data_IF_829109695637
#
_entry.id   IF_829109695637
#
_cell.length_a   1.000
_cell.length_b   1.000
_cell.length_c   1.000
_cell.angle_alpha   90.00
_cell.angle_beta   90.00
_cell.angle_gamma   90.00
#
_symmetry.space_group_name_H-M   'P 1'
#
loop_
_entity.id
_entity.type
_entity.pdbx_description
1 polymer ?
#
# COMPACT_ATOMS: atom_id res chain seq x y z
N UNK A 1 2.55 -8.05 -50.20
CA UNK A 1 2.59 -8.73 -48.78
C UNK A 1 2.71 -7.89 -48.04
N UNK A 2 1.28 -7.54 -47.27
CA UNK A 2 1.29 -6.52 -45.72
C UNK A 2 1.12 -7.58 -44.75
N UNK A 3 2.31 -7.64 -43.85
CA UNK A 3 2.61 -8.25 -42.69
C UNK A 3 1.74 -7.47 -41.22
N UNK A 4 0.72 -7.98 -40.59
CA UNK A 4 0.86 -7.60 -38.97
C UNK A 4 1.23 -6.97 -38.51
N UNK A 5 1.32 -5.46 -37.97
CA UNK A 5 2.02 -5.04 -37.19
C UNK A 5 0.87 -5.29 -35.82
N UNK A 6 0.46 -6.02 -35.16
CA UNK A 6 -0.31 -6.00 -33.77
C UNK A 6 -0.84 -6.94 -33.02
N UNK A 7 0.90 -7.22 -32.76
CA UNK A 7 0.49 -8.59 -31.66
C UNK A 7 1.57 -8.16 -30.74
N UNK A 8 2.39 -6.93 -29.91
CA UNK A 8 3.02 -7.11 -28.69
C UNK A 8 2.81 -6.30 -27.82
N UNK A 9 1.42 -5.90 -27.86
CA UNK A 9 0.86 -5.01 -26.97
C UNK A 9 0.12 -5.83 -26.09
N UNK A 10 -0.03 -6.83 -26.42
CA UNK A 10 -1.05 -7.43 -24.73
C UNK A 10 -0.62 -8.07 -24.36
N UNK A 11 0.93 -8.59 -24.29
CA UNK A 11 1.69 -9.39 -23.14
C UNK A 11 2.10 -8.54 -22.11
N UNK A 12 2.68 -7.09 -22.86
CA UNK A 12 3.12 -6.37 -21.53
C UNK A 12 2.72 -6.23 -20.47
N UNK A 13 1.38 -6.24 -20.61
CA UNK A 13 -0.06 -5.72 -19.55
C UNK A 13 0.36 -7.09 -18.60
N UNK A 14 0.24 -8.04 -18.77
CA UNK A 14 0.49 -9.20 -18.03
C UNK A 14 1.40 -9.56 -16.74
N UNK A 15 2.76 -8.90 -17.40
CA UNK A 15 3.75 -9.67 -16.70
C UNK A 15 4.15 -8.02 -15.23
N UNK A 16 3.22 -7.03 -15.48
CA UNK A 16 3.78 -5.93 -14.79
C UNK A 16 2.88 -6.03 -13.00
N UNK A 17 2.38 -6.60 -12.92
CA UNK A 17 1.17 -6.88 -12.18
C UNK A 17 2.27 -8.05 -10.80
N UNK A 18 3.84 -8.88 -11.75
CA UNK A 18 4.10 -9.84 -10.71
C UNK A 18 5.50 -9.35 -10.85
N UNK A 19 6.23 -8.20 -10.98
CA UNK A 19 7.48 -7.89 -11.34
C UNK A 19 8.38 -7.53 -10.23
N UNK A 20 7.17 -6.99 -9.21
CA UNK A 20 8.13 -6.01 -7.94
C UNK A 20 8.63 -7.19 -6.88
N UNK A 21 8.24 -8.34 -6.79
CA UNK A 21 8.70 -9.47 -5.60
C UNK A 21 9.87 -10.08 -6.40
N UNK A 22 10.53 -10.00 -7.92
CA UNK A 22 11.55 -10.59 -8.28
C UNK A 22 13.20 -9.84 -8.27
N UNK A 23 12.78 -8.38 -8.45
CA UNK A 23 13.89 -7.41 -8.93
C UNK A 23 14.45 -7.39 -7.41
N UNK A 24 14.24 -7.03 -6.35
CA UNK A 24 14.42 -6.89 -4.96
C UNK A 24 15.17 -8.47 -4.45
N UNK A 25 14.95 -9.52 -5.19
CA UNK A 25 15.62 -10.78 -4.58
C UNK A 25 16.62 -11.44 -5.85
N UNK A 26 17.16 -10.10 -6.92
CA UNK A 26 17.68 -10.29 -7.88
C UNK A 26 19.08 -9.57 -7.34
N UNK A 27 19.09 -8.46 -6.48
CA UNK A 27 19.75 -7.00 -6.06
C UNK A 27 21.04 -7.99 -5.05
N UNK A 28 20.10 -9.18 -4.15
CA UNK A 28 20.79 -9.75 -3.04
C UNK A 28 21.49 -10.92 -3.41
N UNK A 29 21.81 -11.19 -5.06
CA UNK A 29 23.02 -12.57 -5.63
C UNK A 29 23.58 -11.89 -6.59
N UNK A 30 23.93 -10.63 -6.55
CA UNK A 30 24.73 -10.59 -7.75
C UNK A 30 26.51 -10.25 -7.17
N UNK A 31 27.05 -10.69 -7.37
CA UNK A 31 28.59 -10.78 -6.68
C UNK A 31 29.23 -9.53 -6.48
N UNK A 32 29.40 -8.91 -5.88
CA UNK A 32 29.99 -6.86 -6.23
C UNK A 32 31.29 -7.06 -6.43
N UNK A 33 31.58 -6.30 -7.78
CA UNK A 33 32.94 -6.47 -7.63
C UNK A 33 33.90 -5.15 -6.23
N UNK A 34 34.43 -5.88 -6.18
CA UNK A 34 35.47 -5.27 -5.22
C UNK A 34 35.78 -4.12 -5.66
N UNK A 35 35.61 -3.02 -5.30
CA UNK A 35 35.70 -1.42 -4.90
C UNK A 35 36.30 -1.39 -4.20
N UNK A 36 38.03 -0.97 -3.83
CA UNK A 36 38.79 -0.34 -2.98
C UNK A 36 38.37 0.15 -1.92
N UNK A 37 37.97 0.00 -0.77
CA UNK A 37 37.48 1.15 0.64
C UNK A 37 38.88 1.49 1.08
N UNK A 38 38.51 2.84 1.16
CA UNK A 38 39.80 3.19 2.44
C UNK A 38 39.75 2.92 3.59
N UNK A 39 40.81 2.35 4.08
CA UNK A 39 40.58 1.76 5.55
C UNK A 39 40.12 2.15 6.77
N UNK A 40 38.87 1.67 7.18
CA UNK A 40 38.27 2.57 8.54
C UNK A 40 39.14 2.03 9.67
N UNK A 41 39.03 3.54 10.15
CA UNK A 41 39.65 3.55 11.55
C UNK A 41 38.64 2.86 12.55
N UNK A 42 38.81 1.62 13.05
CA UNK A 42 38.08 1.29 14.08
C UNK A 42 37.79 1.42 15.38
N UNK A 43 38.22 2.60 15.84
CA UNK A 43 38.26 3.64 16.95
C UNK A 43 37.05 4.87 16.77
N UNK A 44 36.61 5.17 15.72
CA UNK A 44 35.99 5.84 15.80
C UNK A 44 34.14 5.07 16.03
N UNK A 45 34.26 3.64 16.45
CA UNK A 45 32.44 3.07 16.50
C UNK A 45 32.47 2.90 17.98
N UNK A 46 33.42 3.63 18.49
CA UNK A 46 33.10 2.73 20.14
C UNK A 46 32.18 4.40 21.12
N UNK A 47 31.19 4.56 20.23
CA UNK A 47 29.91 5.77 20.94
C UNK A 47 28.55 4.88 20.53
N UNK A 48 28.60 3.34 20.63
CA UNK A 48 26.82 2.99 20.36
C UNK A 48 26.43 3.82 22.18
N UNK A 49 25.08 4.45 22.13
CA UNK A 49 24.67 4.73 23.67
C UNK A 49 24.33 4.15 24.63
N UNK A 50 24.72 4.18 25.49
CA UNK A 50 24.59 3.60 26.47
C UNK A 50 23.27 2.59 26.56
N UNK A 51 23.12 1.66 26.84
CA UNK A 51 21.61 1.01 26.94
C UNK A 51 20.58 1.70 27.60
N UNK A 52 19.56 2.02 27.11
CA UNK A 52 18.53 2.59 28.04
C UNK A 52 17.76 1.96 28.76
N UNK A 53 17.27 2.03 30.42
CA UNK A 53 17.42 1.26 31.03
C UNK A 53 15.57 1.48 30.67
N UNK A 54 15.06 -0.23 30.72
CA UNK A 54 14.43 -0.96 30.29
C UNK A 54 12.78 -0.29 30.86
N UNK A 55 13.02 0.28 31.70
CA UNK A 55 12.35 0.89 32.64
C UNK A 55 11.96 2.20 31.84
N UNK A 56 12.94 2.64 31.81
CA UNK A 56 12.52 3.94 30.99
C UNK A 56 12.10 3.60 29.57
N UNK A 57 12.47 2.83 28.77
CA UNK A 57 12.04 2.24 27.34
C UNK A 57 10.49 2.04 27.61
N UNK A 58 10.17 1.41 28.50
CA UNK A 58 8.48 1.07 28.90
C UNK A 58 7.60 2.26 29.54
N UNK A 59 8.58 3.32 30.13
CA UNK A 59 7.72 4.11 30.70
C UNK A 59 7.20 5.50 29.33
N UNK A 60 8.46 5.66 28.44
CA UNK A 60 8.17 6.10 26.99
C UNK A 60 7.28 5.39 26.32
N UNK A 61 7.15 4.43 26.44
CA UNK A 61 6.10 3.27 25.74
C UNK A 61 4.61 3.64 26.24
N UNK A 62 4.44 4.04 27.48
CA UNK A 62 3.18 4.34 28.25
C UNK A 62 2.75 5.58 27.80
N UNK A 63 3.41 6.58 27.77
CA UNK A 63 3.13 7.82 27.80
C UNK A 63 3.04 8.06 25.77
N UNK A 64 3.90 7.18 25.49
CA UNK A 64 3.47 6.74 23.60
C UNK A 64 2.07 6.91 23.26
N UNK A 65 1.98 5.23 23.42
CA UNK A 65 0.74 4.88 22.67
C UNK A 65 -0.97 4.46 23.48
N UNK A 66 -1.04 5.37 25.04
CA UNK A 66 -1.88 5.67 25.74
C UNK A 66 -3.08 6.40 24.71
N UNK A 67 -2.53 6.98 23.45
CA UNK A 67 -3.64 8.09 22.62
C UNK A 67 -2.99 7.33 20.79
N UNK A 68 -2.44 6.27 20.53
CA UNK A 68 -2.22 5.64 19.34
C UNK A 68 -3.62 5.11 18.96
N UNK A 69 -3.57 5.37 17.94
CA UNK A 69 -4.99 5.47 16.76
C UNK A 69 -4.86 3.94 16.58
N UNK A 70 -4.30 3.41 16.00
CA UNK A 70 -3.95 1.73 15.74
C UNK A 70 -3.95 0.78 17.43
N UNK A 71 -3.26 1.78 18.52
CA UNK A 71 -3.78 0.95 20.27
C UNK A 71 -5.52 0.60 20.07
N UNK A 72 -5.90 1.43 19.54
CA UNK A 72 -7.93 1.26 20.12
C UNK A 72 -7.82 0.09 19.04
N UNK A 73 -7.53 0.08 17.68
CA UNK A 73 -7.96 -1.04 16.77
C UNK A 73 -7.29 -2.43 17.44
N UNK A 74 -6.13 -2.36 17.49
CA UNK A 74 -5.12 -3.65 18.19
C UNK A 74 -5.93 -4.04 19.23
N UNK A 75 -6.40 -3.50 20.58
CA UNK A 75 -7.10 -4.14 21.67
C UNK A 75 -8.48 -4.74 21.22
N UNK A 76 -8.63 -4.03 20.21
CA UNK A 76 -10.29 -4.61 20.02
C UNK A 76 -10.23 -5.53 19.13
N UNK A 77 -8.84 -6.52 18.79
CA UNK A 77 -8.32 -7.29 18.49
C UNK A 77 -7.51 -8.15 19.57
N UNK A 78 -7.78 -8.10 20.54
CA UNK A 78 -6.93 -8.75 21.81
C UNK A 78 -5.58 -8.94 21.75
N UNK A 79 -4.78 -8.26 21.25
CA UNK A 79 -3.70 -7.85 21.19
C UNK A 79 -2.76 -7.46 22.56
N UNK A 80 -2.66 -7.66 23.73
CA UNK A 80 -1.63 -7.48 24.65
C UNK A 80 -1.17 -5.77 24.76
N UNK A 81 -1.22 -5.18 25.03
CA UNK A 81 -0.83 -3.62 25.11
C UNK A 81 0.70 -3.64 25.08
N UNK A 82 1.32 -4.44 25.81
CA UNK A 82 3.14 -4.56 26.24
C UNK A 82 3.66 -5.13 24.99
N UNK A 83 2.53 -5.81 24.25
CA UNK A 83 3.21 -6.72 23.00
C UNK A 83 2.93 -5.33 21.65
N UNK A 84 1.79 -3.97 21.78
CA UNK A 84 1.79 -3.08 21.13
C UNK A 84 3.32 -2.52 21.05
N UNK A 85 3.03 -1.96 22.54
CA UNK A 85 4.21 -0.79 23.19
C UNK A 85 5.56 -1.49 22.48
N UNK A 86 5.79 -3.26 22.74
CA UNK A 86 7.06 -3.22 22.34
C UNK A 86 7.76 -3.11 20.89
N UNK A 87 6.53 -3.35 20.40
CA UNK A 87 6.59 -3.50 18.76
C UNK A 87 6.60 -1.93 18.00
N UNK A 88 6.19 -0.88 18.63
CA UNK A 88 5.98 -0.06 17.96
C UNK A 88 7.17 0.63 18.52
N UNK A 89 7.91 0.94 19.58
CA UNK A 89 9.36 0.83 20.18
C UNK A 89 10.55 0.75 19.02
N UNK A 90 10.67 -1.16 19.03
CA UNK A 90 11.51 -1.30 18.06
C UNK A 90 11.57 -1.19 16.77
N UNK A 91 10.15 -1.12 16.17
CA UNK A 91 10.12 -0.33 14.64
C UNK A 91 10.39 1.10 14.41
N UNK A 92 9.96 1.73 15.39
CA UNK A 92 10.53 3.69 16.08
C UNK A 92 12.17 3.26 15.85
N UNK A 93 12.45 2.87 16.42
CA UNK A 93 14.07 2.71 16.47
C UNK A 93 14.54 2.60 15.59
N UNK A 94 14.49 0.96 14.48
CA UNK A 94 14.94 0.74 13.09
C UNK A 94 14.11 1.82 12.31
N UNK A 95 13.34 2.32 12.40
CA UNK A 95 13.18 4.00 11.28
C UNK A 95 14.29 4.76 11.64
N UNK A 96 14.38 5.24 12.92
CA UNK A 96 15.65 5.80 13.57
C UNK A 96 16.64 5.70 12.92
N UNK A 97 17.12 4.46 13.07
CA UNK A 97 18.73 3.67 12.45
C UNK A 97 18.98 4.14 11.32
N UNK A 98 17.59 3.63 9.96
CA UNK A 98 17.61 3.82 8.52
C UNK A 98 17.39 5.74 7.97
N UNK A 99 16.72 6.07 9.07
CA UNK A 99 16.36 7.36 8.44
C UNK A 99 17.34 8.90 9.33
N UNK A 100 17.77 8.52 10.35
CA UNK A 100 18.68 9.29 10.50
C UNK A 100 20.27 8.73 10.51
N UNK A 101 20.64 8.14 9.44
CA UNK A 101 22.19 8.13 9.15
C UNK A 101 22.61 9.48 9.21
N UNK A 102 24.00 8.85 9.02
CA UNK A 102 24.90 10.29 9.81
C UNK A 102 24.33 11.45 8.33
N UNK A 103 24.16 10.67 7.05
CA UNK A 103 23.83 11.43 5.56
C UNK A 103 22.36 12.45 5.92
N UNK A 104 21.69 11.71 6.49
CA UNK A 104 20.38 12.34 7.04
C UNK A 104 19.93 12.56 8.42
N UNK A 105 20.51 14.14 8.96
CA UNK A 105 20.31 14.38 9.95
C UNK A 105 18.70 14.84 10.49
N UNK A 106 18.29 14.25 11.79
CA UNK A 106 16.71 14.66 12.34
C UNK A 106 16.31 15.92 12.01
N UNK A 107 17.13 17.32 11.94
CA UNK A 107 16.72 18.46 11.71
C UNK A 107 16.30 18.44 10.51
N UNK A 108 17.09 17.88 9.18
CA UNK A 108 16.93 17.61 7.58
C UNK A 108 15.47 17.15 7.55
N UNK A 109 15.64 15.95 8.31
CA UNK A 109 14.06 15.07 8.07
C UNK A 109 13.02 15.85 8.26
N UNK A 110 12.47 16.77 9.22
CA UNK A 110 11.83 17.37 10.04
C UNK A 110 11.57 18.88 9.15
N UNK A 111 12.68 18.78 8.98
CA UNK A 111 12.45 20.50 7.48
C UNK A 111 11.41 20.89 7.54
N UNK A 112 9.98 20.53 6.88
CA UNK A 112 8.72 20.87 6.44
C UNK A 112 8.06 21.02 7.80
N UNK A 113 8.10 20.68 9.02
CA UNK A 113 7.55 21.21 10.22
C UNK A 113 7.67 22.26 10.49
N UNK A 114 9.54 22.86 10.68
CA UNK A 114 9.96 23.71 11.17
C UNK A 114 9.98 24.99 10.01
N UNK A 115 9.15 24.80 8.68
CA UNK A 115 9.02 26.29 8.43
C UNK A 115 7.24 26.30 8.74
N UNK A 116 7.26 27.54 9.60
CA UNK A 116 5.19 27.93 10.32
C UNK A 116 4.57 27.95 9.52
N UNK A 117 4.97 28.85 8.54
CA UNK A 117 3.82 29.12 7.34
C UNK A 117 3.40 27.76 6.13
N UNK A 118 4.51 27.07 6.15
CA UNK A 118 4.32 25.89 5.11
C UNK A 118 3.43 24.53 5.87
N UNK A 119 4.19 24.21 7.06
CA UNK A 119 3.55 23.82 8.25
C UNK A 119 1.96 23.96 8.46
N UNK A 120 1.38 25.02 8.76
CA UNK A 120 0.27 25.47 8.58
C UNK A 120 -0.95 25.04 7.50
N UNK A 121 0.21 25.62 6.20
CA UNK A 121 -0.76 25.05 5.19
C UNK A 121 -1.10 23.58 5.25
N UNK A 122 0.13 22.70 4.77
CA UNK A 122 0.23 21.27 5.05
C UNK A 122 -1.03 20.90 6.08
N UNK A 123 -1.13 21.66 7.32
CA UNK A 123 -1.89 20.60 8.27
C UNK A 123 -3.35 20.90 8.08
N UNK A 124 -3.44 22.45 7.56
CA UNK A 124 -5.42 22.61 7.10
C UNK A 124 -5.65 21.65 6.39
N UNK A 125 -4.75 21.47 5.30
CA UNK A 125 -5.04 20.23 3.95
C UNK A 125 -5.31 18.67 4.25
N UNK A 126 -4.17 18.18 5.53
CA UNK A 126 -4.19 17.07 6.50
C UNK A 126 -5.46 16.82 7.23
N UNK A 127 -5.97 18.31 8.08
CA UNK A 127 -6.89 18.12 9.12
C UNK A 127 -8.30 17.93 8.05
N UNK A 128 -8.48 18.61 7.09
CA UNK A 128 -9.55 18.72 6.58
C UNK A 128 -9.14 16.86 5.86
N UNK A 129 -8.22 16.57 4.98
CA UNK A 129 -8.51 14.95 4.75
C UNK A 129 -9.00 14.01 5.94
N UNK A 130 -8.29 14.97 7.04
CA UNK A 130 -8.88 13.60 7.98
C UNK A 130 -10.54 13.60 8.80
N UNK A 131 -10.81 14.79 8.85
CA UNK A 131 -12.30 15.05 9.14
C UNK A 131 -13.44 14.54 7.81
N UNK A 132 -12.57 14.43 7.12
CA UNK A 132 -13.84 13.87 5.89
C UNK A 132 -13.63 12.11 5.17
N UNK A 133 -12.36 12.00 5.87
CA UNK A 133 -12.07 10.21 5.23
C UNK A 133 -12.13 9.62 6.87
N UNK A 134 -12.18 9.97 8.56
CA UNK A 134 -11.97 9.36 9.29
C UNK A 134 -9.93 8.65 8.98
N UNK A 135 -9.33 8.98 8.59
CA UNK A 135 -8.09 8.76 8.72
C UNK A 135 -7.19 10.03 9.89
N UNK A 136 -6.60 9.18 10.66
CA UNK A 136 -6.39 10.59 11.75
C UNK A 136 -4.91 11.16 11.52
N UNK A 137 -5.22 12.32 11.29
CA UNK A 137 -4.44 13.65 11.40
C UNK A 137 -2.30 12.94 11.39
N UNK A 138 -2.02 12.20 12.65
CA UNK A 138 -1.21 11.92 13.08
C UNK A 138 -0.40 10.87 11.90
N UNK A 139 -1.11 10.24 11.46
CA UNK A 139 -1.13 9.14 10.51
C UNK A 139 -0.72 9.89 8.57
N UNK A 140 -1.69 10.84 9.00
CA UNK A 140 -1.38 11.06 7.58
C UNK A 140 0.23 12.59 7.43
N UNK A 141 0.07 12.92 8.64
CA UNK A 141 1.48 13.85 8.74
C UNK A 141 2.65 12.82 8.88
N UNK A 142 2.33 11.29 9.44
CA UNK A 142 3.97 10.61 9.57
C UNK A 142 4.17 10.26 8.31
N UNK A 143 2.83 9.88 6.96
CA UNK A 143 3.26 9.28 5.60
C UNK A 143 3.95 10.92 5.05
N UNK A 144 3.22 11.23 5.01
CA UNK A 144 3.70 12.98 4.11
C UNK A 144 5.26 13.04 4.71
N UNK A 145 6.13 12.79 5.91
CA UNK A 145 7.01 12.97 6.19
C UNK A 145 7.99 11.77 5.90
N UNK A 146 7.74 10.57 6.05
CA UNK A 146 8.45 9.41 5.54
C UNK A 146 8.48 9.27 3.78
N UNK A 147 7.54 9.17 3.47
CA UNK A 147 7.33 9.71 1.83
C UNK A 147 8.28 10.28 1.27
N UNK A 148 7.95 11.55 1.77
CA UNK A 148 8.80 12.33 1.09
C UNK A 148 9.40 13.88 1.59
N UNK A 149 9.21 14.19 2.85
CA UNK A 149 9.67 14.96 3.82
C UNK A 149 8.16 16.18 3.57
N UNK A 150 6.91 15.76 2.58
CA UNK A 150 6.31 16.39 2.48
C UNK A 150 6.97 17.43 1.40
N UNK A 151 7.80 16.97 0.15
CA UNK A 151 8.13 17.48 -0.66
C UNK A 151 7.48 17.15 -2.12
N UNK A 152 6.66 18.47 -2.50
CA UNK A 152 5.96 18.08 -3.77
C UNK A 152 6.58 17.60 -5.33
N UNK A 153 7.83 17.80 -5.79
CA UNK A 153 8.29 17.20 -6.53
C UNK A 153 8.74 16.34 -6.61
N UNK A 154 8.73 15.48 -5.38
CA UNK A 154 9.06 14.19 -4.90
C UNK A 154 8.91 13.19 -5.72
N UNK A 155 9.95 12.51 -6.66
CA UNK A 155 9.11 11.17 -7.56
C UNK A 155 10.51 10.53 -7.81
N UNK A 156 9.63 9.40 -7.66
CA UNK A 156 10.79 7.98 -7.82
C UNK A 156 10.78 7.80 -9.50
N UNK A 157 11.28 7.79 -10.20
CA UNK A 157 10.94 7.41 -12.10
C UNK A 157 11.34 6.40 -12.12
N UNK A 158 11.63 5.40 -11.38
CA UNK A 158 11.82 3.65 -11.30
C UNK A 158 10.63 3.37 -11.38
N UNK A 159 10.03 4.11 -10.21
CA UNK A 159 8.56 3.13 -9.30
C UNK A 159 7.48 3.90 -10.06
N UNK A 160 7.69 4.89 -11.03
CA UNK A 160 6.46 5.63 -10.78
C UNK A 160 5.40 6.36 -9.46
N UNK A 161 5.93 6.67 -9.04
CA UNK A 161 5.30 7.46 -7.72
C UNK A 161 5.65 8.58 -7.39
N UNK A 162 4.60 9.61 -7.40
CA UNK A 162 4.66 11.50 -7.30
C UNK A 162 4.22 11.74 -6.18
N UNK A 163 4.82 12.99 -5.90
CA UNK A 163 4.07 13.90 -4.82
C UNK A 163 4.72 13.57 -3.49
N UNK A 164 3.66 14.41 -2.54
CA UNK A 164 4.09 14.42 -1.05
C UNK A 164 4.25 12.76 -0.15
N UNK A 165 3.23 12.40 -1.45
CA UNK A 165 2.79 10.75 -0.42
C UNK A 165 3.35 9.41 -1.07
N UNK A 166 4.01 9.56 -2.47
CA UNK A 166 4.37 8.91 -3.08
C UNK A 166 3.08 7.99 -3.77
N UNK A 167 2.49 8.09 -4.30
CA UNK A 167 0.85 7.76 -5.19
C UNK A 167 1.43 7.51 -6.65
N UNK A 168 1.19 6.17 -7.55
CA UNK A 168 0.97 6.37 -8.37
C UNK A 168 0.02 6.62 -9.01
N UNK A 169 0.45 7.59 -10.52
CA UNK A 169 -1.17 7.75 -11.29
C UNK A 169 -2.08 6.31 -11.29
N UNK A 170 -2.29 5.56 -10.97
CA UNK A 170 -3.17 4.18 -11.57
C UNK A 170 -4.23 4.33 -9.36
N UNK A 171 -3.50 4.23 -8.54
CA UNK A 171 -3.79 4.53 -7.52
C UNK A 171 -4.40 5.92 -7.40
N UNK A 172 -4.11 6.69 -7.98
CA UNK A 172 -4.49 7.77 -7.67
C UNK A 172 -5.72 8.15 -7.94
N UNK A 173 -5.95 7.45 -9.61
CA UNK A 173 -7.58 7.43 -10.43
C UNK A 173 -8.48 6.32 -10.06
N UNK A 174 -8.01 5.94 -9.08
CA UNK A 174 -8.56 4.29 -8.41
C UNK A 174 -9.40 5.34 -7.06
N UNK A 175 -8.22 6.04 -6.19
CA UNK A 175 -8.84 6.83 -4.88
C UNK A 175 -10.13 8.15 -5.20
N UNK A 176 -9.57 8.45 -6.58
CA UNK A 176 -10.55 9.33 -7.09
C UNK A 176 -11.88 9.33 -7.61
N UNK A 177 -12.15 7.90 -7.37
CA UNK A 177 -13.55 6.78 -7.51
C UNK A 177 -14.46 7.54 -6.30
N UNK A 178 -13.75 7.36 -5.21
CA UNK A 178 -14.48 7.68 -3.64
C UNK A 178 -14.36 8.82 -3.53
N UNK A 179 -14.01 10.04 -4.17
CA UNK A 179 -13.91 11.69 -3.59
C UNK A 179 -15.39 11.83 -3.59
N UNK A 180 -16.51 11.48 -4.46
CA UNK A 180 -17.85 12.32 -4.19
C UNK A 180 -18.80 11.69 -2.71
N UNK A 181 -17.68 10.25 -2.09
CA UNK A 181 -18.62 10.18 -1.02
C UNK A 181 -18.22 10.79 0.50
N UNK A 182 -16.75 11.19 0.17
CA UNK A 182 -15.73 11.99 1.05
C UNK A 182 -15.91 13.90 1.12
N UNK A 183 -15.54 14.19 -0.12
CA UNK A 183 -15.85 15.52 -0.60
C UNK A 183 -17.02 16.49 -1.06
N UNK A 184 -16.99 17.49 -0.98
CA UNK A 184 -18.07 18.29 -1.79
C UNK A 184 -17.79 18.40 -3.22
N UNK A 185 -16.70 18.39 -3.38
CA UNK A 185 -15.97 18.23 -5.32
C UNK A 185 -15.64 17.31 -5.57
N UNK A 186 -15.51 16.68 -6.58
CA UNK A 186 -14.71 15.55 -7.55
C UNK A 186 -13.43 15.60 -7.33
N UNK A 187 -12.19 15.06 -7.30
CA UNK A 187 -10.78 14.79 -7.56
C UNK A 187 -10.82 14.66 -8.97
N UNK A 188 -9.99 15.30 -9.99
CA UNK A 188 -9.74 14.99 -11.46
C UNK A 188 -8.48 14.52 -11.35
N UNK A 189 -7.89 13.87 -12.03
CA UNK A 189 -6.53 12.98 -11.93
C UNK A 189 -6.26 12.41 -13.05
N UNK A 190 -5.84 13.40 -14.22
CA UNK A 190 -5.18 13.43 -15.35
C UNK A 190 -3.88 13.01 -15.59
N UNK A 191 -2.97 13.67 -14.84
CA UNK A 191 -1.61 13.34 -14.98
C UNK A 191 -1.09 13.32 -13.57
N UNK A 192 0.66 12.61 -13.90
CA UNK A 192 1.20 12.84 -12.57
C UNK A 192 1.33 14.31 -11.95
N UNK A 193 1.58 15.65 -12.74
CA UNK A 193 1.91 16.59 -12.00
C UNK A 193 0.59 17.06 -11.25
N UNK A 194 -0.59 16.60 -11.22
CA UNK A 194 -1.75 16.69 -10.40
C UNK A 194 -1.66 16.17 -9.39
N UNK A 195 -0.65 15.55 -8.73
CA UNK A 195 -0.47 14.39 -7.56
C UNK A 195 0.81 15.54 -6.95
N UNK A 196 1.76 16.42 -7.45
CA UNK A 196 2.78 17.39 -6.82
C UNK A 196 1.90 18.07 -5.46
N UNK A 197 0.81 18.64 -5.91
CA UNK A 197 0.08 19.89 -4.62
C UNK A 197 -0.71 18.77 -3.80
N UNK A 198 0.40 18.83 -2.52
CA UNK A 198 0.04 18.49 -1.05
C UNK A 198 -1.21 18.27 -0.95
N UNK A 199 -1.90 19.36 -1.33
CA UNK A 199 -3.76 19.12 -1.00
C UNK A 199 -4.29 18.24 -1.77
N UNK A 200 -3.98 17.78 -2.95
CA UNK A 200 -4.56 17.20 -3.85
C UNK A 200 -3.84 15.83 -2.90
N UNK A 201 -2.75 15.48 -3.07
CA UNK A 201 -2.11 14.29 -2.79
C UNK A 201 -2.56 13.73 -1.60
N UNK A 202 -2.55 14.71 -0.56
CA UNK A 202 -3.50 14.11 0.81
C UNK A 202 -4.34 13.49 0.28
N UNK A 203 -5.47 14.03 0.04
CA UNK A 203 -7.04 14.11 0.04
C UNK A 203 -7.04 12.60 -0.94
N UNK A 204 -6.28 12.28 -1.55
CA UNK A 204 -5.95 10.83 -2.89
C UNK A 204 -5.31 9.67 -1.64
N UNK A 205 -4.27 10.18 -0.68
CA UNK A 205 -3.65 9.32 0.59
C UNK A 205 -4.92 8.85 0.88
N UNK A 206 -5.78 9.56 1.70
CA UNK A 206 -6.48 9.72 3.21
C UNK A 206 -7.43 8.72 2.73
N UNK A 207 -8.20 8.92 1.53
CA UNK A 207 -9.07 8.25 0.57
C UNK A 207 -8.41 6.64 0.39
N UNK A 208 -7.60 6.42 -0.07
CA UNK A 208 -6.68 5.04 -0.53
C UNK A 208 -6.61 4.59 0.82
N UNK A 209 -6.33 4.97 2.16
CA UNK A 209 -6.36 4.80 3.30
C UNK A 209 -7.47 4.32 3.79
N UNK A 210 -8.67 5.41 3.79
CA UNK A 210 -10.21 4.87 4.07
C UNK A 210 -10.31 3.48 3.24
N UNK A 211 -10.10 3.62 2.02
CA UNK A 211 -10.87 2.15 1.24
C UNK A 211 -9.99 0.97 1.39
N UNK A 212 -8.54 1.34 1.81
CA UNK A 212 -7.96 -0.04 2.19
C UNK A 212 -8.44 -0.40 3.95
N UNK A 213 -8.42 0.67 4.73
CA UNK A 213 -8.86 0.11 5.84
C UNK A 213 -10.75 -0.40 5.57
N UNK A 214 -11.35 -0.04 4.91
CA UNK A 214 -12.83 -0.71 4.84
C UNK A 214 -12.38 -2.34 4.18
N UNK A 215 -11.26 -2.45 3.67
CA UNK A 215 -11.23 -3.96 3.41
C UNK A 215 -10.21 -4.56 3.93
N UNK A 216 -9.49 -4.23 4.69
CA UNK A 216 -9.26 -5.03 6.07
C UNK A 216 -9.38 -4.63 7.28
N UNK A 217 -10.25 -4.22 7.71
CA UNK A 217 -10.86 -3.78 8.65
C UNK A 217 -9.99 -3.44 9.78
N UNK A 218 -8.60 -2.93 9.62
CA UNK A 218 -7.52 -2.37 10.42
C UNK A 218 -6.71 -1.60 9.23
N UNK A 219 -6.86 -0.36 10.17
CA UNK A 219 -5.66 0.80 9.64
C UNK A 219 -4.25 0.52 9.31
N UNK A 220 -3.55 -0.29 10.61
CA UNK A 220 -2.21 -0.81 10.28
C UNK A 220 -2.11 -1.53 9.10
N UNK A 221 -3.25 -3.02 8.96
CA UNK A 221 -2.88 -3.85 7.69
C UNK A 221 -2.96 -2.59 6.11
N UNK A 222 -3.78 -1.93 6.46
CA UNK A 222 -4.48 -0.55 5.18
C UNK A 222 -2.58 -0.12 4.73
N UNK A 223 -2.03 0.27 6.03
CA UNK A 223 -0.96 0.95 5.73
C UNK A 223 0.03 0.15 4.96
N UNK A 224 0.31 -1.19 5.58
CA UNK A 224 1.43 -2.45 5.21
C UNK A 224 0.65 -2.07 3.56
N UNK A 225 -0.52 -2.29 3.04
CA UNK A 225 -1.20 -2.71 1.91
C UNK A 225 -0.74 -1.53 0.87
N UNK A 226 -0.85 0.06 1.84
CA UNK A 226 -0.25 1.18 0.93
C UNK A 226 1.39 1.20 0.84
N UNK A 227 2.41 1.21 1.65
CA UNK A 227 3.94 0.68 1.33
C UNK A 227 3.87 -0.09 0.76
N UNK A 228 3.60 -1.91 1.30
CA UNK A 228 4.15 -3.11 0.27
C UNK A 228 3.34 -3.49 -0.71
N UNK A 229 1.97 -2.90 -1.01
CA UNK A 229 1.25 -3.57 -1.91
C UNK A 229 0.59 -4.91 -1.41
N UNK A 230 -0.70 -5.06 -2.05
CA UNK A 230 -1.57 -5.72 -1.74
C UNK A 230 -1.00 -7.78 -1.74
N UNK A 231 0.01 -7.84 -2.51
CA UNK A 231 0.22 -9.13 -2.84
C UNK A 231 1.58 -8.82 -1.83
N UNK A 232 2.34 -8.04 -1.53
CA UNK A 232 3.27 -8.66 -0.30
C UNK A 232 2.40 -8.67 0.79
N UNK A 233 1.67 -8.03 0.75
CA UNK A 233 0.47 -8.05 2.59
C UNK A 233 0.50 -9.71 2.31
N UNK A 234 -0.91 -9.57 1.61
CA UNK A 234 -1.29 -11.25 1.46
C UNK A 234 -0.43 -12.15 1.45
N UNK A 235 0.96 -12.43 1.14
CA UNK A 235 2.04 -13.08 1.09
C UNK A 235 2.55 -13.25 2.67
N UNK A 236 3.06 -12.03 3.40
CA UNK A 236 3.38 -12.14 4.90
C UNK A 236 1.86 -12.49 5.63
N UNK A 237 0.35 -12.42 5.22
CA UNK A 237 -0.46 -13.26 5.87
C UNK A 237 -0.52 -14.40 5.51
N UNK A 238 0.06 -14.81 4.88
CA UNK A 238 -0.26 -16.56 4.49
C UNK A 238 1.11 -17.48 5.02
N UNK A 239 2.43 -16.45 5.22
CA UNK A 239 3.32 -16.74 5.92
C UNK A 239 2.80 -17.02 7.62
N UNK A 240 2.63 -16.22 7.93
CA UNK A 240 2.05 -15.92 9.31
C UNK A 240 1.13 -16.71 9.92
N UNK A 241 0.03 -17.15 8.80
CA UNK A 241 -1.43 -17.28 8.80
C UNK A 241 -1.47 -18.68 8.01
N UNK A 242 -1.10 -19.67 7.67
CA UNK A 242 -1.48 -20.52 6.15
C UNK A 242 -3.14 -20.30 5.89
N UNK A 243 -3.58 -20.73 6.81
CA UNK A 243 -4.94 -21.50 7.12
C UNK A 243 -6.30 -20.07 6.29
N UNK A 244 -5.58 -18.85 6.86
CA UNK A 244 -6.45 -17.50 6.69
C UNK A 244 -7.05 -17.60 4.94
N UNK A 245 -8.13 -17.82 4.76
CA UNK A 245 -8.44 -17.95 3.20
C UNK A 245 -9.06 -16.58 2.85
N UNK A 246 -7.92 -15.47 2.09
CA UNK A 246 -8.30 -14.70 1.14
C UNK A 246 -8.74 -14.29 0.13
N UNK A 247 -9.50 -15.30 0.08
CA UNK A 247 -10.63 -15.72 -1.65
C UNK A 247 -9.34 -15.95 -2.63
N UNK A 248 -8.28 -16.77 -2.36
CA UNK A 248 -7.23 -17.11 -3.56
C UNK A 248 -8.29 -18.15 -4.90
N UNK A 249 -9.02 -18.46 -3.93
CA UNK A 249 -9.88 -19.86 -4.90
C UNK A 249 -11.33 -18.99 -5.70
N UNK A 250 -11.56 -18.04 -5.00
CA UNK A 250 -12.77 -17.30 -5.46
C UNK A 250 -12.13 -16.66 -6.58
N UNK A 251 -11.09 -16.09 -6.23
CA UNK A 251 -10.28 -15.21 -7.49
C UNK A 251 -9.57 -16.05 -8.88
N UNK A 252 -9.29 -17.07 -8.63
CA UNK A 252 -8.88 -18.16 -9.26
C UNK A 252 -9.94 -18.59 -10.04
N UNK A 253 -11.34 -18.88 -9.33
CA UNK A 253 -12.27 -18.96 -10.66
C UNK A 253 -12.95 -18.07 -11.23
N UNK A 254 -12.96 -16.96 -10.07
CA UNK A 254 -13.13 -15.29 -11.59
C UNK A 254 -12.95 -15.28 -12.62
N UNK A 255 -10.97 -15.38 -12.30
CA UNK A 255 -10.31 -15.12 -13.61
C UNK A 255 -10.44 -16.18 -14.97
N UNK A 256 -10.44 -17.55 -14.33
CA UNK A 256 -11.07 -18.87 -15.09
C UNK A 256 -12.15 -18.75 -15.80
N UNK A 257 -13.33 -18.01 -15.08
CA UNK A 257 -14.96 -17.67 -15.81
C UNK A 257 -14.53 -16.44 -16.72
N UNK A 258 -13.41 -15.21 -16.15
CA UNK A 258 -13.21 -14.12 -17.33
C UNK A 258 -12.84 -14.37 -18.09
N UNK A 259 -11.66 -15.52 -18.54
CA UNK A 259 -11.17 -16.15 -19.52
C UNK A 259 -12.14 -16.60 -20.22
N UNK A 260 -12.79 -17.71 -20.13
CA UNK A 260 -14.15 -18.42 -21.02
C UNK A 260 -14.99 -17.14 -21.80
N UNK A 261 -14.91 -16.52 -20.79
CA UNK A 261 -16.07 -15.61 -21.57
C UNK A 261 -15.77 -14.72 -22.40
N UNK A 262 -14.60 -14.19 -22.20
CA UNK A 262 -13.36 -13.30 -23.64
C UNK A 262 -13.34 -14.40 -24.77
N UNK A 263 -13.03 -16.06 -24.39
CA UNK A 263 -12.84 -17.01 -25.41
C UNK A 263 -14.02 -16.67 -26.46
N UNK A 264 -15.15 -16.90 -25.44
CA UNK A 264 -16.92 -17.43 -26.04
C UNK A 264 -16.99 -15.50 -26.66
N UNK A 265 -16.41 -14.79 -26.31
CA UNK A 265 -16.89 -13.36 -27.16
C UNK A 265 -16.13 -13.63 -28.31
N UNK A 266 -14.39 -13.45 -28.40
CA UNK A 266 -14.21 -14.50 -29.60
C UNK A 266 -14.58 -14.43 -30.36
N UNK A 267 -14.88 -15.74 -30.55
CA UNK A 267 -15.71 -16.82 -31.26
C UNK A 267 -16.85 -15.94 -31.62
N UNK A 268 -17.64 -15.55 -31.07
CA UNK A 268 -18.88 -15.40 -31.40
C UNK A 268 -18.93 -14.15 -33.01
N UNK A 269 -18.04 -13.27 -32.19
CA UNK A 269 -17.35 -12.11 -33.05
C UNK A 269 -17.03 -12.65 -34.06
N UNK A 270 -15.91 -13.44 -34.00
CA UNK A 270 -15.64 -14.07 -35.21
C UNK A 270 -16.35 -14.15 -36.22
N UNK A 271 -17.93 -15.09 -35.48
CA UNK A 271 -18.50 -15.63 -36.56
C UNK A 271 -19.44 -14.17 -37.31
N UNK A 272 -19.73 -13.59 -36.28
CA UNK A 272 -20.45 -12.28 -36.77
C UNK A 272 -19.44 -11.28 -37.85
N UNK A 273 -18.11 -11.50 -37.98
CA UNK A 273 -17.52 -10.70 -38.85
C UNK A 273 -17.47 -11.31 -40.26
N UNK A 274 -17.68 -12.93 -39.81
CA UNK A 274 -17.61 -14.02 -41.30
C UNK A 274 -18.93 -13.36 -41.94
N UNK A 275 -20.23 -13.52 -41.46
CA UNK A 275 -21.38 -13.29 -41.93
C UNK A 275 -21.41 -11.72 -42.47
N UNK A 276 -20.94 -10.83 -41.80
CA UNK A 276 -20.85 -9.67 -42.83
C UNK A 276 -20.25 -9.65 -44.45
N UNK A 277 -19.17 -10.35 -44.22
CA UNK A 277 -18.78 -10.34 -45.59
C UNK A 277 -19.49 -10.99 -46.98
N UNK A 278 -20.47 -11.85 -46.63
CA UNK A 278 -20.57 -13.14 -47.88
C UNK A 278 -22.28 -13.18 -47.59
N UNK A 279 -22.16 -14.49 -48.33
CA UNK A 279 -23.94 -15.11 -48.15
C UNK A 279 -24.05 -15.53 -46.71
N UNK A 280 -24.96 -14.92 -46.12
CA UNK A 280 -25.29 -16.07 -44.49
C UNK A 280 -25.62 -17.34 -44.87
N UNK A 281 -25.06 -18.37 -44.31
CA UNK A 281 -25.91 -19.81 -44.78
C UNK A 281 -26.33 -19.89 -43.47
N UNK A 282 -27.41 -21.48 -43.42
CA UNK A 282 -27.91 -21.38 -42.20
C UNK A 282 -26.51 -22.14 -40.95
N UNK A 283 -25.80 -22.52 -41.39
CA UNK A 283 -24.77 -23.48 -40.57
C UNK A 283 -23.93 -21.93 -40.06
N UNK A 284 -24.16 -20.76 -40.64
CA UNK A 284 -23.47 -19.73 -40.14
C UNK A 284 -25.08 -19.39 -38.69
N UNK A 285 -25.53 -19.21 -38.93
CA UNK A 285 -26.92 -19.16 -38.13
C UNK A 285 -26.90 -20.08 -36.47
N UNK A 286 -26.66 -21.26 -37.10
CA UNK A 286 -26.82 -22.51 -35.87
C UNK A 286 -25.41 -21.89 -35.24
N UNK A 287 -24.21 -21.81 -36.06
CA UNK A 287 -23.14 -21.90 -34.67
C UNK A 287 -23.21 -20.28 -34.71
N UNK A 288 -23.83 -19.33 -34.78
CA UNK A 288 -24.06 -18.12 -34.62
C UNK A 288 -25.15 -18.24 -33.09
N UNK A 289 -25.93 -19.05 -32.84
CA UNK A 289 -26.88 -19.40 -31.99
C UNK A 289 -26.34 -20.02 -31.10
N UNK A 290 -25.40 -21.13 -31.35
CA UNK A 290 -24.62 -21.47 -30.25
C UNK A 290 -23.41 -21.00 -29.72
N UNK A 291 -22.41 -20.05 -30.34
CA UNK A 291 -21.84 -19.28 -29.99
C UNK A 291 -22.28 -17.80 -28.82
N UNK A 292 -23.44 -17.42 -29.22
CA UNK A 292 -23.71 -16.53 -27.94
C UNK A 292 -24.15 -17.45 -26.92
N UNK A 293 -25.13 -18.29 -26.68
CA UNK A 293 -25.31 -19.27 -25.68
C UNK A 293 -24.22 -19.51 -25.11
N UNK A 294 -23.03 -20.19 -25.83
CA UNK A 294 -22.22 -19.87 -25.13
C UNK A 294 -21.39 -18.87 -24.08
N UNK A 295 -21.30 -17.87 -24.99
CA UNK A 295 -21.18 -16.28 -24.34
C UNK A 295 -21.77 -16.17 -23.52
N UNK A 296 -23.18 -16.00 -23.77
CA UNK A 296 -23.89 -15.62 -22.26
C UNK A 296 -23.86 -16.52 -21.56
N UNK A 297 -23.78 -18.19 -21.10
CA UNK A 297 -23.15 -18.79 -20.14
C UNK A 297 -22.10 -18.82 -19.65
N UNK A 298 -20.99 -18.14 -20.42
CA UNK A 298 -19.89 -17.69 -19.80
C UNK A 298 -19.69 -16.87 -18.94
N UNK A 299 -20.99 -15.50 -19.44
CA UNK A 299 -20.76 -14.29 -18.80
C UNK A 299 -21.66 -14.55 -17.22
N UNK A 300 -22.42 -15.47 -17.58
CA UNK A 300 -23.32 -15.66 -16.27
C UNK A 300 -22.42 -16.50 -15.01
N UNK A 301 -21.77 -17.70 -15.26
CA UNK A 301 -20.61 -18.28 -14.75
C UNK A 301 -19.37 -17.27 -14.03
N UNK A 302 -18.97 -16.16 -15.04
CA UNK A 302 -18.18 -14.97 -14.63
C UNK A 302 -18.89 -14.11 -13.60
N UNK A 303 -20.44 -13.63 -13.88
CA UNK A 303 -20.90 -12.74 -12.70
C UNK A 303 -21.24 -13.66 -11.71
N UNK A 304 -21.14 -14.77 -11.43
CA UNK A 304 -22.00 -15.76 -10.73
C UNK A 304 -20.49 -15.67 -9.59
N UNK A 305 -18.86 -16.24 -9.95
CA UNK A 305 -17.78 -15.97 -9.55
C UNK A 305 -17.45 -14.87 -9.07
N UNK A 306 -17.49 -13.56 -9.63
CA UNK A 306 -17.23 -12.32 -9.61
C UNK A 306 -18.13 -11.92 -8.09
N UNK A 307 -19.15 -12.30 -8.23
CA UNK A 307 -19.99 -12.23 -7.08
C UNK A 307 -19.23 -12.94 -5.30
N UNK A 308 -19.37 -14.25 -5.78
CA UNK A 308 -18.41 -15.29 -4.70
C UNK A 308 -17.29 -14.16 -4.45
N UNK A 309 -16.22 -13.50 -5.09
CA UNK A 309 -15.02 -13.16 -4.79
C UNK A 309 -15.19 -11.72 -3.85
N UNK A 310 -16.56 -10.85 -4.60
CA UNK A 310 -16.69 -9.96 -4.07
C UNK A 310 -17.42 -9.89 -2.42
N UNK A 311 -18.45 -11.17 -2.38
CA UNK A 311 -18.55 -11.41 -1.15
C UNK A 311 -17.68 -11.70 -0.03
N UNK A 312 -16.45 -12.87 -0.62
CA UNK A 312 -15.24 -13.35 0.19
C UNK A 312 -14.33 -11.74 0.80
N UNK A 313 -14.58 -10.87 -0.16
CA UNK A 313 -13.57 -9.62 -0.12
C UNK A 313 -14.03 -9.14 1.03
N UNK A 314 -15.58 -8.64 0.95
CA UNK A 314 -16.43 -7.80 1.84
C UNK A 314 -16.47 -8.67 3.65
N UNK A 315 -16.37 -9.67 3.73
CA UNK A 315 -16.15 -10.76 4.46
C UNK A 315 -14.46 -10.81 4.87
N UNK A 316 -13.39 -10.14 3.83
CA UNK A 316 -12.56 -9.98 5.06
C UNK A 316 -11.69 -9.87 6.51
N UNK A 317 -12.49 -8.54 6.57
CA UNK A 317 -12.24 -8.18 7.42
C UNK A 317 -12.44 -8.95 8.94
N UNK A 318 -13.59 -9.56 8.73
CA UNK A 318 -14.00 -10.53 9.90
C UNK A 318 -13.41 -11.44 9.64
N UNK A 319 -12.86 -12.17 8.74
CA UNK A 319 -12.42 -13.46 8.56
C UNK A 319 -10.54 -13.12 9.24
N UNK A 320 -10.37 -11.82 8.68
CA UNK A 320 -8.86 -11.58 9.66
C UNK A 320 -8.68 -11.17 11.05
N UNK A 321 -9.95 -10.31 11.72
CA UNK A 321 -10.24 -10.43 12.60
C UNK A 321 -10.39 -11.93 13.93
N UNK A 322 -10.74 -12.55 12.94
CA UNK A 322 -11.50 -14.06 13.40
C UNK A 322 -9.91 -14.84 13.99
N UNK A 323 -9.23 -14.93 12.84
CA UNK A 323 -8.21 -15.49 12.90
C UNK A 323 -6.73 -14.68 13.41
N UNK A 324 -7.09 -13.42 14.15
CA UNK A 324 -6.31 -12.73 14.84
C UNK A 324 -5.33 -12.13 14.26
N UNK A 325 -5.11 -12.01 12.87
CA UNK A 325 -4.42 -11.27 11.75
C UNK A 325 -4.24 -10.15 12.09
N UNK A 326 -2.75 -9.25 12.50
CA UNK A 326 -2.60 -7.98 12.79
C UNK A 326 -1.28 -7.41 12.67
N UNK A 327 -1.18 -6.18 12.44
CA UNK A 327 0.13 -6.01 12.24
C UNK A 327 1.10 -6.39 13.24
N UNK A 328 0.71 -6.57 14.74
CA UNK A 328 1.65 -6.69 15.50
C UNK A 328 2.14 -8.33 15.51
N UNK A 329 0.87 -9.07 15.13
CA UNK A 329 1.14 -10.20 15.03
C UNK A 329 2.03 -10.84 13.86
N UNK A 330 1.52 -9.73 12.72
CA UNK A 330 2.79 -9.93 11.86
C UNK A 330 4.23 -9.86 12.32
N UNK A 331 4.27 -9.10 12.70
CA UNK A 331 6.12 -8.53 13.46
C UNK A 331 6.17 -9.14 14.00
N UNK A 332 5.47 -9.68 15.28
CA UNK A 332 6.12 -10.62 15.58
C UNK A 332 6.33 -12.49 15.33
N UNK A 333 5.76 -12.53 14.36
CA UNK A 333 6.07 -13.63 13.14
C UNK A 333 7.50 -13.69 12.48
N UNK A 334 7.91 -11.99 12.10
CA UNK A 334 9.01 -11.88 11.41
C UNK A 334 10.15 -11.63 12.47
N UNK A 335 10.03 -11.54 13.53
CA UNK A 335 10.80 -11.23 14.66
C UNK A 335 11.02 -12.60 15.28
N UNK A 336 9.97 -13.65 15.11
CA UNK A 336 10.57 -14.98 15.51
C UNK A 336 11.13 -15.92 14.14
N UNK A 337 11.11 -15.01 13.21
CA UNK A 337 12.06 -15.81 12.31
C UNK A 337 13.59 -15.51 12.12
N UNK A 338 14.26 -14.64 13.32
CA UNK A 338 15.36 -14.22 13.44
C UNK A 338 15.41 -13.09 12.54
N UNK A 339 14.49 -12.37 11.34
CA UNK A 339 15.18 -11.21 10.40
C UNK A 339 14.36 -10.04 11.12
N UNK A 340 15.04 -8.79 10.61
CA UNK A 340 14.43 -7.67 10.96
C UNK A 340 12.60 -7.65 9.83
N UNK A 341 11.95 -7.23 11.14
CA UNK A 341 10.29 -6.94 10.44
C UNK A 341 11.08 -6.20 9.08
N UNK A 342 9.94 -6.86 8.24
CA UNK A 342 10.21 -6.01 6.38
C UNK A 342 9.71 -4.64 6.86
N UNK A 343 10.26 -2.87 6.06
CA UNK A 343 9.72 -1.67 5.89
C UNK A 343 8.41 -1.41 6.00
N UNK A 344 7.51 -2.46 5.24
CA UNK A 344 6.27 -1.78 5.21
C UNK A 344 5.33 -2.55 6.93
N UNK A 345 6.09 -3.05 7.76
CA UNK A 345 5.49 -3.67 8.98
C UNK A 345 6.07 -2.48 9.89
N UNK A 346 7.54 -2.65 9.66
CA UNK A 346 7.71 -1.29 10.94
C UNK A 346 7.47 0.27 10.36
N UNK A 347 7.28 0.70 9.35
CA UNK A 347 6.48 1.98 8.87
C UNK A 347 5.20 1.88 9.39
N UNK A 348 4.21 0.81 9.56
CA UNK A 348 2.74 0.86 10.04
C UNK A 348 2.94 1.04 11.62
N UNK A 349 3.86 0.23 12.01
CA UNK A 349 4.00 0.58 13.88
C UNK A 349 4.59 1.41 14.00
N UNK A 350 5.13 2.69 13.45
CA UNK A 350 6.01 3.50 13.51
C UNK A 350 5.67 5.20 12.99
N UNK A 351 4.36 5.08 12.56
CA UNK A 351 3.55 6.23 12.15
C UNK A 351 3.85 7.04 13.23
N UNK A 352 3.11 6.65 14.34
CA UNK A 352 2.40 7.54 15.47
C UNK A 352 3.54 8.18 16.37
N UNK A 353 4.47 7.40 16.30
CA UNK A 353 6.15 7.96 16.69
C UNK A 353 6.83 9.07 15.77
N UNK A 354 6.20 9.10 14.48
CA UNK A 354 6.77 9.98 13.47
C UNK A 354 5.97 11.26 13.67
N UNK A 355 4.49 11.12 13.55
CA UNK A 355 3.52 11.75 13.84
C UNK A 355 3.82 12.59 14.67
N UNK A 356 3.65 12.15 15.60
CA UNK A 356 3.86 12.86 17.83
C UNK A 356 5.47 13.84 17.60
N UNK A 357 6.81 13.36 16.63
CA UNK A 357 7.56 14.06 16.42
C UNK A 357 7.93 15.24 15.47
N UNK A 358 6.71 15.08 14.26
CA UNK A 358 6.32 16.68 13.51
C UNK A 358 5.66 17.13 14.41
N UNK A 359 4.56 17.14 14.91
CA UNK A 359 4.07 17.94 15.73
C UNK A 359 5.24 19.03 17.29
N UNK A 360 5.83 18.03 17.90
CA UNK A 360 7.04 18.80 18.38
C UNK A 360 7.70 19.41 17.92
N UNK A 361 8.71 19.41 16.55
CA UNK A 361 9.13 20.03 16.37
C UNK A 361 8.67 21.52 15.46
N UNK A 362 7.41 21.47 14.69
CA UNK A 362 6.33 22.36 14.68
C UNK A 362 6.20 23.73 15.85
N UNK A 363 6.29 22.70 17.07
CA UNK A 363 5.76 23.42 18.37
C UNK A 363 7.34 24.52 18.51
N UNK A 364 8.24 23.32 18.30
CA UNK A 364 9.60 23.99 18.81
C UNK A 364 10.28 25.60 18.14
N UNK A 365 9.87 25.23 16.50
CA UNK A 365 9.99 26.14 15.37
C UNK A 365 9.48 27.28 15.81
N UNK A 366 7.95 27.49 16.55
CA UNK A 366 6.91 28.77 16.91
C UNK A 366 7.86 29.19 18.05
N UNK A 367 8.58 28.54 18.75
CA UNK A 367 8.90 29.29 20.22
C UNK A 367 10.71 29.48 19.82
N UNK A 368 11.07 29.57 18.82
CA UNK A 368 12.51 30.28 17.97
C UNK A 368 12.08 31.49 17.23
#
# INVERSE_FOLDING_TARGET
>A
MKQNRFLPRIVAGLLAVGGISALAEHASNTPVKEFDTPERDPRKDASQPAPEDESKKLERARKFSAEHPMEAELRAHNVPVEKIQAAMIDAAELIRSHRYSDEVNEKNYFAACREPERWAAIQKSVQYASDKTGVPVRVLNAMGLIESQFKEDASRSDTNVYGPYQITLATAKEAAKDAAACFEFPIVVNKAEDLKETKTAVRLAALRLRSLKQQYGQLGLAIMDYAGGRVGLEKKIKEAFPDVDLGEKDWAAMERHHAAERQAQKQRDAILKRMKGGRVTDADRQALRRAVGAFEAAGAAYTKAKNAWRQKRADLPKTLKDAGVTVVALYEHEKAKGGEAPHSITYSLALDDIGARAEKHAQEAVEE
#
